data_IF_723610855299
#
_entry.id   IF_723610855299
#
_cell.length_a   1.000
_cell.length_b   1.000
_cell.length_c   1.000
_cell.angle_alpha   90.00
_cell.angle_beta   90.00
_cell.angle_gamma   90.00
#
_symmetry.space_group_name_H-M   'P 1'
#
loop_
_entity.id
_entity.type
_entity.pdbx_description
1 polymer ?
#
# COMPACT_ATOMS: atom_id res chain seq x y z
N UNK A 1 -5.65 10.43 18.83
CA UNK A 1 -4.97 10.30 18.74
C UNK A 1 -4.12 9.25 17.69
N UNK A 2 -2.93 9.57 16.84
CA UNK A 2 -2.47 9.03 16.08
C UNK A 2 -2.64 7.71 16.77
N UNK A 3 -1.81 7.40 17.74
CA UNK A 3 -1.33 6.30 18.47
C UNK A 3 -1.80 5.60 19.00
N UNK A 4 -3.20 5.81 19.13
CA UNK A 4 -4.80 4.93 19.53
C UNK A 4 -4.80 4.19 18.51
N UNK A 5 -4.35 4.16 17.09
CA UNK A 5 -4.29 2.92 16.32
C UNK A 5 -3.16 2.34 15.66
N UNK A 6 -2.40 2.27 16.53
CA UNK A 6 -1.01 1.96 16.62
C UNK A 6 -0.60 1.19 17.76
N UNK A 7 0.16 -0.29 17.25
CA UNK A 7 1.00 -1.10 18.07
C UNK A 7 2.09 -0.90 17.46
N UNK A 8 3.08 -0.30 19.15
CA UNK A 8 4.45 -0.48 18.48
C UNK A 8 5.04 -2.24 18.20
N UNK A 9 6.46 -1.40 17.73
CA UNK A 9 7.26 -2.31 17.45
C UNK A 9 7.54 -3.84 18.70
N UNK A 10 7.53 -5.40 18.26
CA UNK A 10 7.86 -6.20 19.13
C UNK A 10 9.28 -5.66 19.95
N UNK A 11 9.17 -6.04 20.95
CA UNK A 11 11.02 -6.26 21.41
C UNK A 11 11.88 -7.00 20.53
N UNK A 12 11.68 -8.06 19.70
CA UNK A 12 12.56 -8.41 19.05
C UNK A 12 12.85 -8.11 17.86
N UNK A 13 12.32 -7.17 17.58
CA UNK A 13 12.68 -6.15 16.30
C UNK A 13 13.87 -5.82 16.73
N UNK A 14 13.29 -4.19 17.98
CA UNK A 14 14.11 -3.47 18.55
C UNK A 14 15.57 -3.71 19.31
N UNK A 15 15.31 -5.16 19.62
CA UNK A 15 16.82 -5.79 19.78
C UNK A 15 18.12 -6.34 19.04
N UNK A 16 17.07 -6.46 17.80
CA UNK A 16 17.39 -7.23 16.33
C UNK A 16 18.05 -5.52 15.72
N UNK A 17 17.03 -4.38 15.62
CA UNK A 17 17.98 -2.98 15.15
C UNK A 17 19.25 -2.88 16.36
N UNK A 18 19.05 -3.10 17.51
CA UNK A 18 20.71 -2.72 18.62
C UNK A 18 21.29 -3.29 18.00
N UNK A 19 21.47 -4.60 17.64
CA UNK A 19 22.49 -5.62 17.14
C UNK A 19 23.42 -5.13 15.53
N UNK A 20 22.76 -4.28 15.06
CA UNK A 20 22.77 -4.06 13.72
C UNK A 20 24.05 -2.82 13.67
N UNK A 21 24.88 -2.96 12.25
CA UNK A 21 25.83 -1.72 11.95
C UNK A 21 25.23 -0.39 12.24
N UNK A 22 26.33 0.83 12.84
CA UNK A 22 25.86 1.59 12.30
C UNK A 22 25.06 2.54 11.37
N UNK A 23 25.37 2.04 10.05
CA UNK A 23 25.52 2.75 8.75
C UNK A 23 24.24 1.80 8.20
N UNK A 24 23.48 1.06 9.20
CA UNK A 24 22.49 -0.06 8.88
C UNK A 24 20.83 1.37 8.86
N UNK A 25 19.98 0.84 7.81
CA UNK A 25 18.59 1.72 7.55
C UNK A 25 18.02 1.44 8.88
N UNK A 26 18.05 0.34 10.11
CA UNK A 26 17.43 0.52 11.14
C UNK A 26 17.89 0.75 12.55
N UNK A 27 19.40 1.34 12.06
CA UNK A 27 20.42 2.44 13.41
C UNK A 27 19.98 3.58 12.89
N UNK A 28 19.34 4.41 11.46
CA UNK A 28 18.81 5.65 11.53
C UNK A 28 17.35 5.86 10.75
N UNK A 29 16.61 4.63 11.74
CA UNK A 29 15.50 5.12 11.71
C UNK A 29 15.12 6.03 12.99
N UNK A 30 13.83 6.86 12.98
CA UNK A 30 13.18 7.10 14.05
C UNK A 30 11.92 6.39 14.18
N UNK A 31 11.82 6.38 15.87
CA UNK A 31 11.00 5.54 16.25
C UNK A 31 9.46 5.96 16.55
N UNK A 32 7.88 5.88 16.48
CA UNK A 32 7.10 6.54 17.57
C UNK A 32 7.23 6.65 19.05
N UNK A 33 7.74 7.61 19.00
CA UNK A 33 7.98 8.24 20.87
C UNK A 33 6.71 8.61 20.94
N UNK A 34 6.42 9.50 22.27
CA UNK A 34 5.60 10.53 22.36
C UNK A 34 6.04 11.94 22.03
N UNK A 35 6.97 12.15 21.87
CA UNK A 35 7.72 13.48 20.94
C UNK A 35 7.75 13.36 19.52
N UNK A 36 7.56 12.27 18.92
CA UNK A 36 7.79 12.45 17.62
C UNK A 36 6.38 13.57 16.70
N UNK A 37 7.98 14.05 16.40
CA UNK A 37 7.87 15.65 15.47
C UNK A 37 7.67 14.69 13.66
N UNK A 38 6.15 14.50 13.45
CA UNK A 38 6.00 14.33 11.65
C UNK A 38 6.58 15.63 11.02
N UNK A 39 6.85 17.01 11.11
CA UNK A 39 6.86 17.63 10.09
C UNK A 39 8.75 17.72 9.70
N UNK A 40 9.15 16.77 10.20
CA UNK A 40 10.97 16.28 9.72
C UNK A 40 10.74 14.77 9.56
N UNK A 41 9.75 13.97 9.12
CA UNK A 41 9.72 12.47 8.67
C UNK A 41 9.49 12.79 7.00
N UNK A 42 10.30 12.24 6.44
CA UNK A 42 9.56 12.43 5.13
C UNK A 42 8.93 10.85 4.52
N UNK A 43 8.80 10.39 5.24
CA UNK A 43 8.28 8.65 4.79
C UNK A 43 8.33 7.88 6.30
N UNK A 44 7.01 7.63 6.15
CA UNK A 44 6.16 6.78 7.69
C UNK A 44 6.33 5.05 7.14
N UNK A 45 6.88 4.26 7.69
CA UNK A 45 6.47 2.80 7.47
C UNK A 45 5.59 2.06 8.78
N UNK A 46 4.67 1.54 7.92
CA UNK A 46 3.61 1.47 8.89
C UNK A 46 3.25 -0.34 8.16
N UNK A 47 3.03 -1.68 9.39
CA UNK A 47 2.65 -2.83 9.47
C UNK A 47 1.59 -2.88 8.82
N UNK A 48 0.50 -3.80 8.35
CA UNK A 48 -0.76 -4.08 8.02
C UNK A 48 -0.50 -5.53 8.27
N UNK A 49 -1.79 -5.73 9.09
CA UNK A 49 -2.06 -7.39 9.78
C UNK A 49 -3.51 -7.17 9.65
N UNK A 50 -4.28 -6.74 8.75
CA UNK A 50 -5.49 -6.97 8.28
C UNK A 50 -5.93 -7.82 7.26
N UNK A 51 -5.95 -9.27 7.38
CA UNK A 51 -6.46 -9.82 6.59
C UNK A 51 -8.19 -10.39 6.07
N UNK A 52 -8.70 -9.81 6.81
CA UNK A 52 -10.61 -10.11 6.90
C UNK A 52 -10.50 -9.84 5.48
N UNK A 53 -10.19 -9.12 5.19
CA UNK A 53 -11.30 -8.43 3.68
C UNK A 53 -10.76 -9.27 2.70
N UNK A 54 -9.74 -10.07 2.81
CA UNK A 54 -9.06 -11.54 1.76
C UNK A 54 -9.93 -12.42 1.15
N UNK A 55 -9.96 -12.46 0.03
CA UNK A 55 -11.25 -13.62 -0.56
C UNK A 55 -10.49 -15.25 -0.41
N UNK A 56 -8.84 -15.50 -0.08
CA UNK A 56 -7.73 -16.51 0.19
C UNK A 56 -8.04 -16.64 1.92
N UNK A 57 -8.54 -17.83 2.36
CA UNK A 57 -8.57 -18.60 3.31
C UNK A 57 -7.62 -19.20 3.90
N UNK A 58 -6.48 -18.95 3.21
CA UNK A 58 -5.78 -20.07 3.28
C UNK A 58 -4.24 -19.40 3.30
N UNK A 59 -4.16 -18.57 4.01
CA UNK A 59 -2.96 -17.30 3.98
C UNK A 59 -1.45 -17.52 5.04
N UNK A 60 -0.54 -17.98 4.30
CA UNK A 60 0.90 -17.79 5.23
C UNK A 60 0.87 -16.15 5.05
N UNK A 61 0.24 -15.70 6.21
CA UNK A 61 0.17 -13.93 6.77
C UNK A 61 1.56 -13.56 6.17
N UNK A 62 1.62 -12.53 5.21
CA UNK A 62 2.80 -11.58 5.39
C UNK A 62 3.54 -11.42 6.79
N UNK A 63 4.52 -11.81 7.09
CA UNK A 63 5.41 -11.33 8.92
C UNK A 63 6.00 -10.29 8.07
N UNK A 64 5.05 -8.96 8.63
CA UNK A 64 5.99 -8.07 8.77
C UNK A 64 7.60 -7.38 9.55
N UNK A 65 7.51 -8.00 10.77
CA UNK A 65 8.58 -8.17 11.39
C UNK A 65 9.71 -9.11 10.65
N UNK A 66 9.63 -9.94 9.90
CA UNK A 66 10.56 -10.67 9.00
C UNK A 66 11.46 -9.63 8.05
N UNK A 67 10.05 -8.85 7.78
CA UNK A 67 10.27 -7.89 6.19
C UNK A 67 11.17 -6.55 6.85
N UNK A 68 10.94 -6.19 8.05
CA UNK A 68 11.25 -4.86 8.94
C UNK A 68 13.03 -5.81 9.10
N UNK A 69 13.32 -6.76 9.95
CA UNK A 69 14.50 -7.58 9.47
C UNK A 69 15.20 -7.58 8.69
N UNK A 70 14.61 -7.63 7.59
CA UNK A 70 15.94 -7.56 6.10
C UNK A 70 15.97 -6.35 6.10
N UNK A 71 14.88 -5.38 5.74
CA UNK A 71 15.03 -3.80 5.63
C UNK A 71 15.86 -3.30 6.28
N UNK A 72 15.61 -3.68 7.03
CA UNK A 72 16.87 -2.46 9.00
C UNK A 72 17.95 -3.28 8.32
N UNK A 73 18.17 -4.23 8.23
CA UNK A 73 19.41 -4.88 8.03
C UNK A 73 20.54 -4.34 6.22
N UNK A 74 19.91 -3.55 5.72
CA UNK A 74 20.30 -2.95 4.41
C UNK A 74 21.37 -1.93 5.62
N UNK A 75 22.17 -1.76 4.58
CA UNK A 75 22.91 -0.21 4.68
C UNK A 75 21.99 0.71 4.11
N UNK A 76 22.09 2.15 4.87
CA UNK A 76 21.60 3.31 4.36
C UNK A 76 22.34 4.01 3.09
N UNK A 77 22.00 4.25 2.01
CA UNK A 77 22.57 4.71 1.02
C UNK A 77 22.73 6.48 0.98
N UNK A 78 23.15 6.93 -0.30
CA UNK A 78 24.06 7.99 -0.23
C UNK A 78 22.46 9.21 -0.70
N UNK A 79 21.27 8.78 0.40
CA UNK A 79 20.35 9.27 0.46
C UNK A 79 20.21 9.82 1.62
N UNK A 80 19.20 11.16 1.67
CA UNK A 80 18.89 11.93 2.84
C UNK A 80 17.22 11.86 2.95
N UNK A 81 16.79 11.03 3.78
CA UNK A 81 15.54 10.73 3.88
C UNK A 81 15.70 10.37 5.51
N UNK A 82 14.53 10.94 6.20
CA UNK A 82 13.90 10.46 7.37
C UNK A 82 12.84 9.78 7.26
N UNK A 83 13.50 8.65 7.86
CA UNK A 83 12.27 7.60 8.10
C UNK A 83 11.94 7.41 9.37
N UNK A 84 10.84 6.95 9.53
CA UNK A 84 10.65 6.55 10.66
C UNK A 84 9.20 5.06 10.78
N UNK A 85 9.79 4.10 11.66
CA UNK A 85 8.54 3.15 12.08
C UNK A 85 7.45 3.42 13.00
N UNK A 86 6.36 3.04 12.82
CA UNK A 86 5.05 3.65 13.51
C UNK A 86 4.58 2.56 13.85
N UNK A 87 5.13 1.44 13.67
CA UNK A 87 4.46 -0.21 14.31
C UNK A 87 3.56 -0.48 13.11
N UNK A 88 2.92 -1.05 14.08
CA UNK A 88 1.66 -1.92 13.29
C UNK A 88 0.76 -1.51 13.35
N UNK A 89 -0.74 -1.26 12.23
CA UNK A 89 -2.24 -1.03 12.66
C UNK A 89 -2.89 -1.62 13.41
N UNK A 90 -3.84 -1.56 14.65
CA UNK A 90 -4.22 -2.30 15.13
C UNK A 90 -5.67 -2.66 14.49
N UNK A 91 -5.54 -4.16 14.47
CA UNK A 91 -7.06 -4.52 13.69
C UNK A 91 -8.10 -4.24 14.74
N UNK A 92 -9.26 -3.29 14.51
CA UNK A 92 -10.73 -3.37 14.89
C UNK A 92 -11.49 -4.25 14.60
N UNK A 93 -12.42 -4.14 16.25
CA UNK A 93 -13.57 -5.13 16.17
C UNK A 93 -14.12 -5.67 14.80
N UNK A 94 -14.60 -4.74 13.82
CA UNK A 94 -15.36 -4.96 12.70
C UNK A 94 -14.04 -4.54 11.20
N UNK A 95 -14.30 -5.35 10.20
CA UNK A 95 -12.97 -4.83 9.48
C UNK A 95 -13.46 -3.15 9.17
N UNK A 96 -14.31 -2.72 8.98
CA UNK A 96 -14.75 -1.45 8.85
C UNK A 96 -14.06 -0.52 10.00
N UNK A 97 -13.77 -0.78 11.25
CA UNK A 97 -13.50 -0.09 12.46
C UNK A 97 -11.83 0.05 11.96
N UNK A 98 -11.38 -1.29 11.11
CA UNK A 98 -9.76 -1.23 10.58
C UNK A 98 -9.67 -0.29 9.77
N UNK A 99 -10.53 -0.04 8.49
CA UNK A 99 -10.42 0.79 7.42
C UNK A 99 -10.40 2.38 7.88
N UNK A 100 -11.24 2.18 8.63
CA UNK A 100 -11.18 3.68 9.55
C UNK A 100 -9.78 4.08 9.79
N UNK A 101 -9.40 3.27 10.72
CA UNK A 101 -8.12 3.24 11.06
C UNK A 101 -6.92 3.74 10.36
N UNK A 102 -6.80 2.81 9.06
CA UNK A 102 -6.17 3.41 8.25
C UNK A 102 -5.96 4.30 7.45
N UNK A 103 -7.14 4.56 6.45
CA UNK A 103 -7.92 5.86 6.48
C UNK A 103 -7.58 7.29 7.11
N UNK A 104 -7.51 7.09 8.29
CA UNK A 104 -7.18 7.74 9.75
C UNK A 104 -5.67 8.13 9.63
N UNK A 105 -5.01 7.33 9.70
CA UNK A 105 -3.55 7.11 9.33
C UNK A 105 -2.75 7.87 8.40
N UNK A 106 -2.99 7.35 8.05
CA UNK A 106 -2.93 8.06 5.94
C UNK A 106 -3.33 9.21 5.73
N UNK A 107 -4.48 9.86 6.19
CA UNK A 107 -4.81 11.44 6.29
C UNK A 107 -4.18 12.15 7.20
N UNK A 108 -3.66 11.93 8.10
CA UNK A 108 -2.52 12.02 9.40
C UNK A 108 -1.36 12.65 8.40
N UNK A 109 -0.95 11.66 8.10
CA UNK A 109 0.93 11.52 7.22
C UNK A 109 0.64 12.66 5.91
N UNK A 110 -0.39 12.49 5.29
CA UNK A 110 -0.39 13.21 3.66
C UNK A 110 -0.98 14.43 4.09
N UNK A 111 -1.11 15.05 5.39
CA UNK A 111 -1.14 16.32 5.85
C UNK A 111 -0.45 17.08 6.44
N UNK A 112 0.60 16.12 6.89
CA UNK A 112 1.91 16.33 7.38
C UNK A 112 2.95 16.39 6.40
N UNK A 113 2.69 16.24 5.07
CA UNK A 113 3.71 15.84 3.84
C UNK A 113 4.31 14.90 4.17
N UNK A 114 3.68 13.30 4.75
CA UNK A 114 4.64 12.44 5.16
C UNK A 114 4.11 11.49 3.84
N UNK A 115 5.10 10.97 3.69
CA UNK A 115 4.48 9.86 2.37
C UNK A 115 4.51 8.38 3.05
N UNK A 116 3.32 7.89 2.98
CA UNK A 116 3.11 6.72 3.91
C UNK A 116 3.48 6.05 3.11
N UNK A 117 4.02 4.75 3.59
CA UNK A 117 4.26 2.90 3.60
C UNK A 117 4.07 1.85 4.25
N UNK A 118 2.64 1.62 3.99
CA UNK A 118 1.96 0.31 4.34
C UNK A 118 2.95 -1.19 3.75
N UNK A 119 2.94 -1.82 4.65
CA UNK A 119 3.54 -3.14 4.55
C UNK A 119 2.95 -4.11 4.56
N UNK A 120 2.19 -5.29 4.21
CA UNK A 120 1.45 -6.58 4.29
C UNK A 120 -0.60 -6.09 4.60
N UNK A 121 -1.01 -6.60 5.03
CA UNK A 121 -2.49 -6.78 4.69
C UNK A 121 -3.00 -7.37 3.48
N UNK A 122 -3.67 -7.59 3.19
CA UNK A 122 -4.66 -7.71 1.77
C UNK A 122 -5.32 -6.62 1.02
N UNK A 123 -5.65 -6.12 0.11
CA UNK A 123 -5.21 -5.69 -1.22
C UNK A 123 -6.41 -4.82 -0.92
N UNK A 124 -7.13 -5.00 -0.33
CA UNK A 124 -8.59 -4.36 -0.16
C UNK A 124 -8.15 -2.90 0.60
N UNK A 125 -7.30 -3.42 1.40
CA UNK A 125 -6.63 -1.53 2.15
C UNK A 125 -6.45 -0.37 1.63
N UNK A 126 -5.86 -0.76 0.29
CA UNK A 126 -6.10 0.49 -1.37
C UNK A 126 -7.24 0.92 -0.97
N UNK A 127 -8.10 0.66 -0.63
CA UNK A 127 -9.70 1.49 -0.78
C UNK A 127 -9.78 2.33 0.38
N UNK A 128 -9.29 2.32 1.79
CA UNK A 128 -9.36 3.49 3.13
C UNK A 128 -8.20 3.73 2.58
N UNK A 129 -6.85 3.97 2.12
CA UNK A 129 -5.88 4.30 1.73
C UNK A 129 -6.15 5.83 0.56
N UNK A 130 -6.78 5.02 -0.66
CA UNK A 130 -7.77 5.75 -1.60
C UNK A 130 -8.58 6.93 -0.73
N UNK A 131 -9.54 6.73 -0.22
CA UNK A 131 -10.36 7.69 0.77
C UNK A 131 -9.53 8.76 1.82
N UNK A 132 -8.09 8.52 1.87
CA UNK A 132 -7.59 9.25 2.78
C UNK A 132 -6.81 10.70 1.82
N UNK A 133 -7.08 10.62 0.42
CA UNK A 133 -6.67 11.46 -0.63
C UNK A 133 -8.23 11.94 -1.28
N UNK A 134 -9.20 11.85 -0.68
CA UNK A 134 -10.42 11.92 -1.28
C UNK A 134 -10.79 13.46 -0.55
N UNK A 135 -11.82 14.24 -1.01
CA UNK A 135 -11.53 15.79 -0.12
C UNK A 135 -11.01 16.87 0.32
N UNK A 136 -10.10 16.73 -0.94
CA UNK A 136 -8.58 17.52 -0.59
C UNK A 136 -8.42 18.39 -2.44
N UNK A 137 -9.97 18.13 -3.20
CA UNK A 137 -9.69 19.14 -4.58
C UNK A 137 -8.66 18.48 -5.37
N UNK A 138 -8.09 17.19 -5.24
CA UNK A 138 -7.22 16.69 -6.58
C UNK A 138 -7.75 15.75 -7.36
N UNK A 139 -7.39 15.39 -8.31
CA UNK A 139 -7.36 14.45 -9.38
C UNK A 139 -6.22 13.06 -8.64
N UNK A 140 -7.14 12.10 -8.21
CA UNK A 140 -6.37 10.65 -7.82
C UNK A 140 -5.76 10.00 -8.53
N UNK A 141 -4.33 9.70 -9.05
CA UNK A 141 -4.18 8.57 -10.15
C UNK A 141 -3.52 7.40 -9.24
N UNK A 142 -4.06 6.35 -9.44
CA UNK A 142 -3.57 5.40 -8.97
C UNK A 142 -2.84 4.19 -9.71
N UNK A 143 -1.67 3.68 -9.09
CA UNK A 143 -0.98 2.85 -10.11
C UNK A 143 -1.22 0.99 -9.38
N UNK A 144 -1.38 0.27 -9.47
CA UNK A 144 -1.32 -1.11 -9.19
C UNK A 144 -0.57 -1.93 -10.12
N UNK A 145 0.17 -2.39 -8.97
CA UNK A 145 1.42 -3.60 -10.08
C UNK A 145 1.23 -5.08 -9.41
N UNK A 146 0.20 -5.47 -10.08
CA UNK A 146 -0.49 -6.88 -10.23
C UNK A 146 -1.02 -8.13 -11.16
N UNK A 147 -0.87 -8.90 -11.19
CA UNK A 147 -1.61 -9.94 -12.01
C UNK A 147 -2.37 -9.88 -12.45
N UNK A 148 -3.51 -9.27 -11.40
CA UNK A 148 -5.12 -9.10 -12.03
C UNK A 148 -5.37 -7.64 -11.62
N UNK A 149 -6.50 -7.44 -12.70
CA UNK A 149 -7.45 -6.21 -11.96
C UNK A 149 -7.88 -6.26 -10.83
N UNK A 150 -8.94 -6.91 -9.87
CA UNK A 150 -9.42 -7.08 -9.08
C UNK A 150 -10.83 -6.11 -9.28
N UNK A 151 -11.43 -6.33 -10.25
CA UNK A 151 -12.46 -5.36 -10.39
C UNK A 151 -13.45 -6.50 -9.97
N UNK A 152 -13.53 -7.61 -9.81
CA UNK A 152 -14.63 -8.79 -9.71
C UNK A 152 -15.79 -8.52 -9.90
N UNK A 153 -16.87 -9.52 -9.63
CA UNK A 153 -18.21 -9.58 -10.41
C UNK A 153 -18.65 -8.80 -9.48
N UNK A 154 -19.29 -7.12 -9.80
CA UNK A 154 -20.13 -5.96 -9.03
C UNK A 154 -21.24 -6.56 -8.08
N UNK A 155 -21.53 -7.86 -8.13
CA UNK A 155 -22.76 -8.36 -7.37
C UNK A 155 -22.19 -9.17 -5.91
N UNK A 156 -20.31 -9.22 -5.61
CA UNK A 156 -20.26 -9.57 -4.25
C UNK A 156 -19.50 -8.65 -3.23
N UNK A 157 -19.54 -9.43 -2.17
CA UNK A 157 -19.24 -8.71 -0.99
C UNK A 157 -17.78 -7.83 -0.66
N UNK A 158 -17.47 -6.92 -0.22
CA UNK A 158 -16.17 -6.01 -0.93
C UNK A 158 -15.30 -6.70 -0.21
N UNK A 159 -14.23 -7.18 -0.89
CA UNK A 159 -13.00 -7.77 -0.34
C UNK A 159 -11.29 -7.58 -1.68
N UNK A 160 -10.43 -8.44 -1.25
CA UNK A 160 -9.25 -8.09 -2.68
C UNK A 160 -9.54 -8.07 -3.77
N UNK A 161 -10.72 -8.95 -3.61
CA UNK A 161 -10.63 -9.31 -5.33
C UNK A 161 -11.87 -8.14 -5.82
N UNK A 162 -12.08 -7.15 -5.28
CA UNK A 162 -13.43 -6.13 -5.75
C UNK A 162 -13.04 -5.34 -5.60
N UNK A 163 -11.94 -4.43 -4.58
CA UNK A 163 -11.82 -2.78 -4.29
C UNK A 163 -11.44 -1.82 -5.51
N UNK A 164 -11.47 -2.32 -6.85
CA UNK A 164 -11.25 -1.46 -7.67
C UNK A 164 -12.82 -1.01 -8.04
N UNK A 165 -13.39 -1.82 -8.43
CA UNK A 165 -14.90 -1.37 -8.12
C UNK A 165 -15.92 -1.10 -7.40
N UNK A 166 -15.14 -0.62 -5.80
CA UNK A 166 -15.67 -0.34 -5.09
C UNK A 166 -15.78 0.99 -5.43
N UNK A 167 -13.90 1.74 -5.42
CA UNK A 167 -13.69 2.75 -5.66
C UNK A 167 -14.25 3.05 -6.81
N UNK A 168 -14.75 2.98 -8.16
CA UNK A 168 -15.30 3.38 -9.19
C UNK A 168 -16.47 3.61 -8.40
N UNK A 169 -17.39 2.54 -8.28
CA UNK A 169 -18.52 2.92 -7.65
C UNK A 169 -19.07 3.97 -6.35
N UNK A 170 -18.11 4.57 -6.08
CA UNK A 170 -18.19 5.39 -4.34
C UNK A 170 -18.71 6.50 -5.32
N UNK A 171 -20.04 6.77 -4.36
CA UNK A 171 -20.64 8.01 -4.47
C UNK A 171 -19.21 9.48 -4.86
N UNK A 172 -18.21 9.42 -3.97
CA UNK A 172 -17.62 10.44 -4.19
C UNK A 172 -16.06 9.89 -4.62
N UNK A 173 -16.35 9.63 -5.89
CA UNK A 173 -14.96 8.88 -6.24
C UNK A 173 -14.89 10.39 -6.85
N UNK A 174 -13.29 10.71 -6.41
CA UNK A 174 -12.57 11.24 -7.18
C UNK A 174 -11.31 10.59 -8.09
N UNK A 175 -11.49 9.77 -8.35
CA UNK A 175 -10.50 8.77 -9.20
C UNK A 175 -10.04 9.38 -10.47
N UNK A 176 -8.92 9.93 -10.97
CA UNK A 176 -8.56 10.69 -12.31
C UNK A 176 -8.44 9.56 -13.48
N UNK A 177 -7.04 9.11 -12.85
CA UNK A 177 -6.61 7.90 -13.94
C UNK A 177 -6.38 6.51 -13.09
N UNK A 178 -6.49 5.41 -13.81
CA UNK A 178 -5.95 4.07 -13.21
C UNK A 178 -5.01 3.35 -13.75
N UNK A 179 -3.70 2.95 -13.43
CA UNK A 179 -2.99 2.10 -14.26
C UNK A 179 -2.50 1.06 -13.80
N UNK A 180 -2.92 -0.02 -14.65
CA UNK A 180 -2.21 -1.42 -13.76
C UNK A 180 -1.15 -1.82 -14.79
N UNK A 181 -0.14 -2.84 -13.68
CA UNK A 181 1.15 -3.03 -14.65
C UNK A 181 1.78 -4.68 -14.18
N UNK A 182 1.37 -5.24 -15.37
CA UNK A 182 2.11 -6.54 -15.09
C UNK A 182 0.43 -7.40 -15.09
N UNK A 183 -0.13 -7.24 -15.75
CA UNK A 183 -1.34 -8.06 -15.42
C UNK A 183 -1.34 -9.55 -16.73
N UNK A 184 -1.84 -10.61 -16.32
CA UNK A 184 -1.97 -11.75 -17.49
C UNK A 184 -2.85 -12.27 -17.67
N UNK A 185 -3.49 -11.79 -18.86
CA UNK A 185 -4.55 -11.96 -20.09
C UNK A 185 -5.56 -13.23 -19.60
N UNK A 186 -4.75 -14.25 -18.97
CA UNK A 186 -5.54 -15.77 -18.53
C UNK A 186 -5.65 -15.68 -17.35
N UNK A 187 -5.05 -14.87 -16.69
CA UNK A 187 -5.68 -14.59 -15.26
C UNK A 187 -7.42 -13.13 -15.06
N UNK A 188 -7.58 -12.73 -16.05
CA UNK A 188 -8.32 -11.50 -16.27
C UNK A 188 -9.55 -12.05 -17.34
N UNK A 189 -10.81 -11.37 -17.20
CA UNK A 189 -11.55 -11.84 -18.26
C UNK A 189 -11.85 -10.69 -19.40
N UNK A 190 -12.08 -11.38 -20.22
CA UNK A 190 -12.44 -10.46 -21.73
C UNK A 190 -13.24 -9.07 -21.54
N UNK A 191 -14.33 -8.91 -20.38
CA UNK A 191 -14.75 -7.94 -20.28
C UNK A 191 -14.53 -7.02 -19.22
N UNK A 192 -13.15 -7.29 -18.03
CA UNK A 192 -12.30 -6.69 -17.36
C UNK A 192 -11.47 -5.69 -18.16
N UNK A 193 -10.69 -6.58 -19.19
CA UNK A 193 -9.97 -5.54 -20.17
C UNK A 193 -10.98 -4.57 -21.02
N UNK A 194 -12.10 -5.21 -21.78
CA UNK A 194 -12.31 -3.77 -22.32
C UNK A 194 -13.20 -3.23 -21.51
N UNK A 195 -13.46 -3.18 -20.41
CA UNK A 195 -14.11 -2.22 -18.90
C UNK A 195 -13.18 -1.07 -18.88
N UNK A 196 -11.53 -1.80 -18.38
CA UNK A 196 -10.81 -0.69 -18.86
C UNK A 196 -10.59 0.22 -19.99
N UNK A 197 -10.65 -0.50 -21.06
CA UNK A 197 -10.34 0.60 -22.19
C UNK A 197 -11.16 1.28 -22.59
N UNK A 198 -12.62 1.34 -22.29
CA UNK A 198 -13.65 2.28 -21.97
C UNK A 198 -13.51 3.39 -21.21
N UNK A 199 -13.28 2.91 -20.00
CA UNK A 199 -13.13 4.24 -18.63
C UNK A 199 -12.03 4.72 -19.42
N UNK A 200 -10.68 4.63 -20.23
CA UNK A 200 -9.32 5.03 -20.74
C UNK A 200 -8.19 4.56 -19.90
N UNK A 201 -8.85 4.07 -19.08
CA UNK A 201 -7.86 3.90 -18.22
C UNK A 201 -6.54 2.39 -18.72
N UNK A 202 -5.46 2.77 -17.99
CA UNK A 202 -3.82 1.82 -18.41
C UNK A 202 -4.10 0.43 -18.24
N UNK A 203 -3.72 -0.15 -19.24
CA UNK A 203 -3.54 -2.23 -19.10
C UNK A 203 -2.14 -2.29 -19.28
N UNK A 204 -1.32 -2.62 -18.61
CA UNK A 204 0.00 -3.30 -19.58
C UNK A 204 0.04 -4.51 -19.08
N UNK A 205 0.20 -5.27 -20.13
CA UNK A 205 0.48 -7.08 -19.99
C UNK A 205 1.82 -6.82 -19.57
N UNK A 206 1.96 -8.27 -18.74
CA UNK A 206 3.45 -8.60 -18.02
C UNK A 206 4.34 -8.58 -19.41
N UNK A 207 4.14 -9.19 -20.07
CA UNK A 207 5.24 -9.54 -21.69
C UNK A 207 5.71 -8.13 -22.37
N UNK A 208 4.68 -7.34 -22.08
CA UNK A 208 4.77 -6.13 -22.83
C UNK A 208 6.24 -5.08 -21.96
N UNK A 209 5.68 -5.31 -20.51
CA UNK A 209 6.70 -4.35 -19.62
C UNK A 209 7.69 -5.19 -19.32
N UNK A 210 7.86 -6.41 -19.63
CA UNK A 210 9.58 -7.38 -19.34
C UNK A 210 10.13 -7.29 -20.67
N UNK A 211 9.24 -7.12 -22.17
CA UNK A 211 10.04 -6.55 -23.34
C UNK A 211 10.77 -5.19 -23.19
N UNK A 212 10.05 -4.43 -22.53
CA UNK A 212 10.06 -2.78 -22.31
C UNK A 212 9.56 -2.19 -20.88
N UNK A 213 10.38 -1.82 -20.20
CA UNK A 213 10.12 -1.17 -18.99
C UNK A 213 10.02 -0.05 -19.21
N UNK A 214 10.33 1.05 -19.53
CA UNK A 214 10.68 2.35 -19.71
C UNK A 214 8.66 2.51 -20.16
N UNK A 215 8.33 2.06 -20.58
CA UNK A 215 6.88 2.50 -21.22
C UNK A 215 5.73 2.65 -19.73
N UNK A 216 6.17 1.99 -18.65
CA UNK A 216 5.52 2.36 -17.52
C UNK A 216 6.00 3.65 -16.85
N UNK A 217 6.64 4.19 -17.04
CA UNK A 217 7.34 5.45 -16.88
C UNK A 217 6.38 6.57 -16.28
N UNK A 218 5.97 6.42 -17.76
CA UNK A 218 4.87 8.09 -17.75
C UNK A 218 3.65 7.57 -16.68
N UNK A 219 2.96 6.48 -16.64
CA UNK A 219 2.25 6.34 -15.78
C UNK A 219 2.29 6.58 -14.12
N UNK A 220 3.36 6.14 -13.94
CA UNK A 220 4.32 6.11 -12.44
C UNK A 220 4.37 7.16 -12.33
N UNK A 221 4.84 8.52 -12.92
CA UNK A 221 5.19 9.64 -12.94
C UNK A 221 4.33 10.75 -11.82
N UNK A 222 2.71 10.59 -12.41
CA UNK A 222 2.14 11.05 -11.60
C UNK A 222 1.33 10.74 -10.83
N UNK A 223 1.91 9.10 -10.19
CA UNK A 223 1.04 8.70 -9.36
C UNK A 223 0.97 8.75 -7.87
N UNK A 224 -0.12 8.88 -7.33
CA UNK A 224 -0.71 9.03 -5.71
C UNK A 224 -0.74 8.51 -5.25
N UNK A 225 -1.04 7.20 -5.12
CA UNK A 225 -0.76 5.45 -4.75
C UNK A 225 -0.45 4.95 -5.47
N UNK A 226 0.42 3.57 -5.04
CA UNK A 226 1.15 2.49 -5.70
C UNK A 226 0.62 1.87 -4.86
N UNK A 227 -0.34 0.57 -5.25
CA UNK A 227 -0.55 -0.45 -4.81
C UNK A 227 0.29 -1.80 -5.69
N UNK A 228 0.92 -2.65 -5.06
CA UNK A 228 2.18 -3.60 -5.33
C UNK A 228 1.11 -4.86 -4.76
N UNK A 229 0.48 -5.97 -5.40
CA UNK A 229 0.48 -7.47 -4.99
C UNK A 229 1.72 -8.05 -5.73
N UNK A 230 2.44 -8.54 -4.19
CA UNK A 230 3.40 -9.37 -4.17
C UNK A 230 2.85 -10.83 -5.29
N UNK A 231 1.95 -11.36 -5.54
CA UNK A 231 1.66 -12.25 -7.07
C UNK A 231 1.98 -11.65 -8.15
N UNK A 232 2.64 -10.55 -8.21
CA UNK A 232 3.13 -10.29 -9.86
C UNK A 232 4.75 -10.44 -9.94
N UNK A 233 4.87 -10.82 -8.37
CA UNK A 233 6.88 -11.57 -8.64
C UNK A 233 6.63 -13.15 -8.64
N UNK A 234 7.56 -13.13 -9.30
CA UNK A 234 8.17 -14.68 -9.91
C UNK A 234 8.76 -15.37 -8.34
N UNK A 235 8.46 -16.08 -8.05
CA UNK A 235 8.99 -16.74 -7.09
C UNK A 235 10.01 -17.63 -7.01
#
# INVERSE_FOLDING_TARGET
MLNDFLAPLEESVLNYIDSLPLLSVGKNLFFNDKNLDLSKIDIALIGLNEYRGSSNSNLNYFKSNTFRKEFYSLYSGDWKVNLVDLGDVINGNKLSDTYYAVQYISETLIKNNVIPFFIGGSQDLTFPIYKSYCGKGNEINLSCVDNKFDFGQIKNEFNDLSFMSKIILDEKNELNHYSNIGFQTFLNSQEEIDLLDKMQFESYRLGKVDTKIDIIEPCLRNTNIVSIDFKSIKA
#
